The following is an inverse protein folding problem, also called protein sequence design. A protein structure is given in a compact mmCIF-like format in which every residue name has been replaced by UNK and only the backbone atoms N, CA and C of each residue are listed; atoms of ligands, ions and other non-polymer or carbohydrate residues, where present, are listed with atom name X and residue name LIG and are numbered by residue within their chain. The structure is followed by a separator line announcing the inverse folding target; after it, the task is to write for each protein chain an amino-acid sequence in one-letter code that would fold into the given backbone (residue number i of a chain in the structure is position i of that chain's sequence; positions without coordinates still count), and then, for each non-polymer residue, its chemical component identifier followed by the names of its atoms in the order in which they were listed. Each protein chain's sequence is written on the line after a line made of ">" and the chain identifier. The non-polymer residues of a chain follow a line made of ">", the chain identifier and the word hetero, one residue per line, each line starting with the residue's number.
data_IF_892705695500
#
_entry.id   IF_892705695500
#
_cell.length_a   1.000
_cell.length_b   1.000
_cell.length_c   1.000
_cell.angle_alpha   90.00
_cell.angle_beta   90.00
_cell.angle_gamma   90.00
#
_symmetry.space_group_name_H-M   'P 1'
#
loop_
_entity.id
_entity.type
_entity.pdbx_description
1 polymer ?
#
# COMPACT_ATOMS: atom_id res chain seq x y z
N UNK A 1 -28.22 28.65 -67.43
CA UNK A 1 -27.36 29.67 -67.06
C UNK A 1 -26.70 28.46 -65.22
N UNK A 2 -25.71 27.42 -65.71
CA UNK A 2 -24.81 27.01 -64.89
C UNK A 2 -23.39 27.47 -64.50
N UNK A 3 -23.77 27.71 -63.12
CA UNK A 3 -22.28 28.09 -62.76
C UNK A 3 -22.02 26.85 -61.94
N UNK A 4 -21.43 25.52 -62.50
CA UNK A 4 -20.35 25.00 -61.66
C UNK A 4 -19.46 25.49 -60.93
N UNK A 5 -19.41 25.79 -59.74
CA UNK A 5 -18.84 25.98 -58.57
C UNK A 5 -17.75 24.95 -58.29
N UNK A 6 -15.93 24.89 -58.84
CA UNK A 6 -15.07 24.27 -59.00
C UNK A 6 -14.76 23.83 -57.53
N UNK A 7 -15.06 22.76 -56.64
CA UNK A 7 -14.63 22.33 -55.39
C UNK A 7 -13.46 22.34 -54.87
N UNK A 8 -12.39 22.88 -55.46
CA UNK A 8 -10.90 22.65 -54.45
C UNK A 8 -10.60 21.92 -53.85
N UNK A 9 -10.20 21.02 -53.70
CA UNK A 9 -10.07 19.77 -53.02
C UNK A 9 -9.06 19.73 -52.58
N UNK A 10 -8.73 20.67 -51.21
CA UNK A 10 -7.38 21.08 -50.31
C UNK A 10 -6.76 19.44 -49.99
N UNK A 11 -5.50 19.52 -50.91
CA UNK A 11 -5.01 18.12 -50.17
C UNK A 11 -4.08 18.58 -48.44
N UNK A 12 -5.29 17.50 -48.13
CA UNK A 12 -4.70 17.77 -46.47
C UNK A 12 -3.41 17.21 -46.33
N UNK A 13 -2.69 17.65 -45.79
CA UNK A 13 -1.11 16.48 -45.33
C UNK A 13 -1.68 15.26 -44.82
N UNK A 14 -1.48 14.48 -44.63
CA UNK A 14 -1.98 13.09 -44.11
C UNK A 14 -1.17 12.99 -42.61
N UNK A 15 -2.53 12.94 -41.95
CA UNK A 15 -2.38 13.08 -40.30
C UNK A 15 -1.56 11.81 -40.08
N UNK A 16 -0.69 12.40 -39.27
CA UNK A 16 0.50 10.89 -38.47
C UNK A 16 -0.60 10.45 -37.24
N UNK A 17 -1.24 9.38 -37.80
CA UNK A 17 -1.96 8.98 -36.43
C UNK A 17 -0.98 8.32 -35.62
N UNK A 18 -0.71 8.29 -34.36
CA UNK A 18 -0.06 7.38 -34.05
C UNK A 18 -0.79 6.03 -33.37
N UNK A 19 0.15 5.53 -33.60
CA UNK A 19 -1.22 3.46 -32.58
C UNK A 19 -0.70 3.91 -31.63
N UNK A 20 -2.26 3.64 -31.37
CA UNK A 20 -2.91 3.42 -29.79
C UNK A 20 -1.79 2.38 -28.90
N UNK A 21 -1.88 1.21 -29.34
CA UNK A 21 -0.87 0.48 -28.48
C UNK A 21 0.62 0.68 -28.20
N UNK A 22 1.17 1.93 -29.52
CA UNK A 22 2.22 1.94 -29.34
C UNK A 22 2.52 3.15 -27.91
N UNK A 23 1.49 3.77 -28.01
CA UNK A 23 1.29 4.56 -26.83
C UNK A 23 1.40 4.15 -25.66
N UNK A 24 -0.02 3.18 -25.39
CA UNK A 24 0.23 2.45 -24.08
C UNK A 24 1.48 1.53 -23.77
N UNK A 25 2.09 1.33 -24.74
CA UNK A 25 3.71 0.74 -24.44
C UNK A 25 4.03 1.67 -24.09
N UNK A 26 4.49 2.55 -24.49
CA UNK A 26 5.32 4.03 -23.69
C UNK A 26 4.82 4.28 -22.34
N UNK A 27 3.35 4.17 -22.41
CA UNK A 27 2.66 4.82 -21.02
C UNK A 27 3.28 3.89 -19.51
N UNK A 28 4.11 2.68 -20.26
CA UNK A 28 4.40 1.32 -18.93
C UNK A 28 5.88 1.84 -18.49
N UNK A 29 6.08 2.76 -19.27
CA UNK A 29 7.83 3.31 -19.19
C UNK A 29 7.89 4.26 -18.51
N UNK A 30 7.11 5.07 -18.50
CA UNK A 30 6.40 6.34 -17.92
C UNK A 30 6.55 5.94 -16.26
N UNK A 31 7.39 7.04 -15.76
CA UNK A 31 7.39 7.36 -14.35
C UNK A 31 6.16 7.54 -13.67
N UNK A 32 5.33 7.48 -12.29
CA UNK A 32 4.12 7.67 -11.86
C UNK A 32 4.13 9.31 -11.72
N UNK A 33 4.97 10.09 -12.09
CA UNK A 33 4.71 11.35 -12.28
C UNK A 33 4.21 12.24 -13.35
N UNK A 34 5.31 11.73 -14.55
CA UNK A 34 5.29 11.70 -15.55
C UNK A 34 3.54 10.68 -16.55
N UNK A 35 3.46 9.96 -16.09
CA UNK A 35 2.44 9.56 -16.38
C UNK A 35 1.01 10.08 -15.47
N UNK A 36 1.29 10.26 -14.40
CA UNK A 36 0.12 11.58 -14.12
C UNK A 36 -0.40 12.99 -15.24
N UNK A 37 1.09 13.37 -15.52
CA UNK A 37 0.98 14.20 -16.36
C UNK A 37 0.75 13.98 -17.21
N UNK A 38 0.75 12.94 -18.45
CA UNK A 38 -0.03 12.59 -19.57
C UNK A 38 -1.42 12.20 -19.42
N UNK A 39 -1.48 11.64 -18.17
CA UNK A 39 -3.23 11.86 -17.61
C UNK A 39 -4.29 12.67 -17.87
N UNK A 40 -3.57 13.64 -17.41
CA UNK A 40 -4.19 15.52 -17.23
C UNK A 40 -4.78 16.15 -18.69
N UNK A 41 -4.05 15.57 -19.43
CA UNK A 41 -3.60 16.46 -20.78
C UNK A 41 -5.08 15.86 -22.06
N UNK A 42 -5.80 15.08 -21.77
CA UNK A 42 -7.06 14.41 -22.33
C UNK A 42 -7.84 13.17 -22.13
N UNK A 43 -9.03 12.92 -21.63
CA UNK A 43 -10.06 11.87 -21.00
C UNK A 43 -9.33 10.21 -21.85
N UNK A 44 -8.99 10.18 -23.33
CA UNK A 44 -8.45 9.26 -23.98
C UNK A 44 -7.19 8.70 -23.08
N UNK A 45 -6.25 9.55 -22.66
CA UNK A 45 -4.90 9.33 -22.35
C UNK A 45 -5.68 8.76 -20.75
N UNK A 46 -6.37 9.87 -20.06
CA UNK A 46 -6.74 9.70 -18.34
C UNK A 46 -7.03 7.97 -18.36
N UNK A 47 -8.22 7.46 -19.46
CA UNK A 47 -8.53 6.14 -19.24
C UNK A 47 -7.56 5.25 -19.30
N UNK A 48 -6.53 5.54 -20.53
CA UNK A 48 -5.51 4.24 -20.42
C UNK A 48 -4.42 4.17 -19.73
N UNK A 49 -4.15 5.69 -19.13
CA UNK A 49 -2.97 5.79 -18.19
C UNK A 49 -3.57 4.89 -16.63
N UNK A 50 -4.80 5.08 -16.27
CA UNK A 50 -5.49 4.68 -15.22
C UNK A 50 -4.89 3.05 -15.19
N UNK A 51 -4.76 2.53 -16.42
CA UNK A 51 -4.56 1.03 -16.57
C UNK A 51 -2.58 0.73 -15.83
N UNK A 52 -2.22 1.62 -16.81
CA UNK A 52 -1.11 1.52 -16.32
C UNK A 52 -0.78 1.99 -14.82
N UNK A 53 -0.92 3.08 -14.26
CA UNK A 53 -1.12 3.39 -13.23
C UNK A 53 -1.05 2.81 -11.82
N UNK A 54 -2.41 1.91 -12.19
CA UNK A 54 -2.79 0.58 -10.62
C UNK A 54 -2.03 -0.66 -11.28
N UNK A 55 -0.91 -0.77 -12.19
CA UNK A 55 -0.46 -1.64 -12.34
C UNK A 55 1.07 -1.59 -11.66
N UNK A 56 1.55 -0.20 -11.32
CA UNK A 56 2.46 0.58 -10.42
C UNK A 56 2.41 0.03 -9.03
N UNK A 57 3.05 -0.16 -7.90
CA UNK A 57 2.69 -0.67 -6.83
C UNK A 57 2.30 0.66 -6.28
N UNK A 58 1.06 0.83 -5.44
CA UNK A 58 0.69 1.78 -5.11
C UNK A 58 0.99 1.65 -3.15
N UNK A 59 1.69 2.83 -2.80
CA UNK A 59 2.01 2.73 -1.40
C UNK A 59 1.24 3.66 -0.84
N UNK A 60 0.44 2.82 0.39
CA UNK A 60 -0.58 4.14 1.37
C UNK A 60 0.01 4.23 2.88
N UNK A 61 0.73 5.43 3.26
CA UNK A 61 0.92 5.14 4.60
C UNK A 61 0.70 6.28 5.10
N UNK A 62 -0.58 7.34 4.80
CA UNK A 62 -1.08 7.92 5.41
C UNK A 62 -3.25 7.59 5.20
N UNK A 63 -3.78 7.98 6.90
CA UNK A 63 -5.09 7.65 6.47
C UNK A 63 -5.97 8.68 5.52
N UNK A 64 -4.91 10.02 5.28
CA UNK A 64 -5.60 10.83 4.38
C UNK A 64 -5.17 10.31 3.04
N UNK A 65 -3.98 9.70 2.82
CA UNK A 65 -3.88 8.94 1.45
C UNK A 65 -5.06 8.30 0.93
N UNK A 66 -5.02 7.22 2.36
CA UNK A 66 -6.20 6.46 2.64
C UNK A 66 -7.49 6.94 2.14
N UNK A 67 -7.83 7.71 2.74
CA UNK A 67 -9.49 8.13 2.48
C UNK A 67 -9.73 8.36 1.23
N UNK A 68 -8.67 9.18 0.24
CA UNK A 68 -8.69 9.98 -1.07
C UNK A 68 -8.37 8.69 -2.19
N UNK A 69 -7.72 7.49 -1.78
CA UNK A 69 -7.62 6.24 -2.49
C UNK A 69 -9.02 5.69 -2.53
N UNK A 70 -9.50 5.38 -1.42
CA UNK A 70 -10.94 4.74 -1.28
C UNK A 70 -12.20 5.04 -1.65
N UNK A 71 -11.91 7.02 -1.99
CA UNK A 71 -12.87 7.43 -2.47
C UNK A 71 -12.65 7.62 -4.11
N UNK A 72 -11.60 7.99 -4.44
CA UNK A 72 -11.60 7.24 -5.97
C UNK A 72 -11.35 6.00 -6.34
N UNK A 73 -11.18 4.95 -5.30
CA UNK A 73 -12.03 3.67 -6.20
C UNK A 73 -13.41 2.94 -6.56
N UNK A 74 -14.46 4.15 -5.21
CA UNK A 74 -15.81 4.35 -5.10
C UNK A 74 -16.55 4.80 -6.43
N UNK A 75 -15.90 5.60 -7.32
CA UNK A 75 -16.48 5.96 -8.27
C UNK A 75 -16.89 4.97 -9.20
N UNK A 76 -15.81 3.65 -9.63
CA UNK A 76 -16.07 2.56 -10.44
C UNK A 76 -15.16 1.58 -9.82
N UNK A 77 -15.48 0.52 -8.56
CA UNK A 77 -15.06 -0.10 -7.71
C UNK A 77 -14.68 -1.59 -8.40
N UNK A 78 -15.82 -1.39 -9.10
CA UNK A 78 -15.65 -3.15 -10.29
C UNK A 78 -14.44 -3.17 -10.89
N UNK A 79 -14.37 -1.74 -12.07
CA UNK A 79 -13.47 -1.86 -12.90
C UNK A 79 -11.86 -1.24 -11.91
N UNK A 80 -11.93 -0.57 -11.28
CA UNK A 80 -10.49 -0.24 -10.66
C UNK A 80 -10.03 -0.98 -9.69
N UNK A 81 -11.04 -2.00 -9.29
CA UNK A 81 -10.44 -2.73 -8.33
C UNK A 81 -9.78 -3.95 -8.78
N UNK A 82 -10.16 -4.18 -10.33
CA UNK A 82 -9.60 -5.33 -11.05
C UNK A 82 -8.41 -4.72 -11.75
N UNK A 83 -8.06 -3.68 -12.02
CA UNK A 83 -6.69 -3.68 -12.52
C UNK A 83 -5.59 -3.25 -11.61
N UNK A 84 -6.01 -3.42 -9.97
CA UNK A 84 -4.90 -2.91 -9.14
C UNK A 84 -4.13 -4.31 -9.11
N UNK A 85 -2.63 -4.14 -9.63
CA UNK A 85 -1.88 -5.64 -9.59
C UNK A 85 -0.71 -5.92 -7.40
N UNK A 86 -0.79 -4.08 -7.17
CA UNK A 86 -0.17 -4.86 -6.23
C UNK A 86 -0.31 -3.38 -5.40
N UNK A 87 -0.19 -3.22 -3.81
CA UNK A 87 -0.79 -2.38 -2.73
C UNK A 87 -0.14 -2.84 -1.56
N UNK A 88 0.53 -1.79 -1.59
CA UNK A 88 0.81 -1.77 0.26
C UNK A 88 0.09 -0.97 0.72
N UNK A 89 -0.45 -1.44 2.28
CA UNK A 89 -1.33 -0.50 3.09
C UNK A 89 -0.43 -0.83 4.01
N UNK A 90 0.52 0.14 4.74
CA UNK A 90 1.76 0.58 5.62
C UNK A 90 0.75 1.63 6.50
N UNK A 91 -0.60 1.77 7.07
CA UNK A 91 -1.50 3.29 7.83
C UNK A 91 -0.67 2.52 9.20
N UNK A 92 0.25 3.37 9.85
CA UNK A 92 0.63 3.25 10.92
C UNK A 92 -0.45 3.68 11.93
N UNK A 93 -1.34 2.59 12.56
CA UNK A 93 -2.40 2.69 13.23
C UNK A 93 -1.52 3.32 14.84
N UNK A 94 -1.63 4.13 15.47
CA UNK A 94 -1.05 4.47 16.63
C UNK A 94 -2.18 4.89 17.64
N UNK A 95 -2.00 3.34 17.93
CA UNK A 95 -3.27 2.94 19.19
C UNK A 95 -3.35 3.04 20.30
N UNK A 96 -2.23 4.39 20.51
CA UNK A 96 -1.50 5.18 21.98
C UNK A 96 -2.66 6.26 22.61
N UNK A 97 -3.72 6.65 21.56
CA UNK A 97 -4.28 7.57 22.40
C UNK A 97 -5.60 6.82 22.05
N UNK A 98 -6.84 6.62 22.79
CA UNK A 98 -7.93 6.15 22.71
C UNK A 98 -9.10 7.15 22.61
N UNK A 99 -10.02 6.42 22.01
CA UNK A 99 -11.39 6.83 22.42
C UNK A 99 -12.07 8.02 21.48
N UNK A 100 -12.44 7.84 20.38
CA UNK A 100 -13.70 8.42 20.16
C UNK A 100 -13.70 9.09 18.78
N UNK A 101 -13.36 9.57 17.65
CA UNK A 101 -13.22 9.76 16.30
C UNK A 101 -11.91 9.32 15.46
N UNK A 102 -10.92 9.27 15.97
CA UNK A 102 -10.11 8.36 15.13
C UNK A 102 -10.20 7.20 14.76
N UNK A 103 -11.41 6.50 15.94
CA UNK A 103 -11.47 5.23 15.80
C UNK A 103 -12.57 4.86 14.82
N UNK A 104 -13.19 5.71 14.42
CA UNK A 104 -14.34 5.70 13.72
C UNK A 104 -13.67 5.85 12.00
N UNK A 105 -13.30 6.61 12.15
CA UNK A 105 -12.41 6.94 10.59
C UNK A 105 -11.51 5.57 9.70
N UNK A 106 -10.83 5.02 11.25
CA UNK A 106 -9.85 4.07 10.82
C UNK A 106 -11.21 3.11 10.69
N UNK A 107 -12.53 2.76 10.97
CA UNK A 107 -13.58 1.55 10.79
C UNK A 107 -13.65 1.50 9.00
N UNK A 108 -14.29 2.81 8.90
CA UNK A 108 -14.81 2.94 7.86
C UNK A 108 -14.25 3.25 6.55
N UNK A 109 -12.33 3.57 6.62
CA UNK A 109 -11.66 3.13 5.75
C UNK A 109 -11.50 1.59 5.67
N UNK A 110 -11.64 1.22 6.90
CA UNK A 110 -11.08 -0.77 6.78
C UNK A 110 -12.16 -1.05 5.89
N UNK A 111 -13.12 -0.74 6.04
CA UNK A 111 -14.51 -1.24 5.43
C UNK A 111 -14.08 -1.21 4.11
N UNK A 112 -14.12 -0.18 3.65
CA UNK A 112 -13.83 0.55 2.57
C UNK A 112 -12.77 -0.57 1.40
N UNK A 113 -11.57 -0.46 2.19
CA UNK A 113 -10.48 -1.52 1.88
C UNK A 113 -10.97 -2.68 1.43
N UNK A 114 -11.59 -3.56 2.53
CA UNK A 114 -11.97 -4.76 2.44
C UNK A 114 -12.74 -4.93 1.24
N UNK A 115 -13.88 -3.95 0.93
CA UNK A 115 -14.44 -3.74 -0.54
C UNK A 115 -13.94 -3.86 -1.56
N UNK A 116 -12.59 -3.28 -1.49
CA UNK A 116 -11.66 -3.02 -2.72
C UNK A 116 -11.01 -4.53 -2.88
N UNK A 117 -10.56 -4.85 -1.90
CA UNK A 117 -9.57 -6.25 -1.60
C UNK A 117 -10.78 -7.41 -2.64
N UNK A 118 -12.18 -7.52 -1.95
CA UNK A 118 -13.24 -8.38 -2.41
C UNK A 118 -13.29 -8.23 -4.23
N UNK A 119 -12.55 -7.18 -4.64
CA UNK A 119 -12.76 -6.64 -6.09
C UNK A 119 -11.61 -7.10 -6.48
N UNK A 120 -10.69 -6.95 -5.95
CA UNK A 120 -9.24 -7.19 -6.96
C UNK A 120 -8.36 -8.20 -7.26
N UNK A 121 -9.71 -9.07 -7.89
CA UNK A 121 -9.31 -10.18 -8.32
C UNK A 121 -7.72 -10.27 -9.17
N UNK A 122 -7.06 -9.46 -9.34
CA UNK A 122 -6.31 -9.79 -10.60
C UNK A 122 -4.94 -9.08 -9.40
N UNK A 123 -5.10 -9.06 -7.54
CA UNK A 123 -3.79 -8.34 -6.89
C UNK A 123 -2.83 -9.17 -6.97
N UNK A 124 -1.82 -9.31 -7.08
CA UNK A 124 -0.67 -9.89 -7.50
C UNK A 124 0.48 -10.04 -6.13
N UNK A 125 0.95 -8.61 -5.82
CA UNK A 125 1.37 -8.38 -4.33
C UNK A 125 0.65 -7.49 -3.45
N UNK A 126 0.55 -8.00 -2.06
CA UNK A 126 0.00 -6.82 -1.22
C UNK A 126 0.90 -7.36 -0.24
N UNK A 127 0.96 -5.92 0.65
CA UNK A 127 2.09 -5.56 1.75
C UNK A 127 0.98 -5.11 2.28
N UNK A 128 0.78 -5.44 3.73
CA UNK A 128 -0.16 -4.72 4.63
C UNK A 128 0.57 -4.88 6.26
N UNK A 129 0.08 -3.81 6.94
CA UNK A 129 0.63 -3.76 8.12
C UNK A 129 -0.53 -4.04 9.33
N UNK A 130 -0.57 -4.81 9.78
CA UNK A 130 -1.97 -5.29 10.60
C UNK A 130 -1.89 -4.79 12.23
N UNK A 131 -2.72 -4.09 12.57
CA UNK A 131 -2.67 -3.64 14.51
C UNK A 131 -2.86 -4.77 14.71
N UNK A 132 -2.85 -5.18 16.03
CA UNK A 132 -3.12 -5.96 17.02
C UNK A 132 -4.24 -6.97 17.34
N UNK A 133 -5.22 -5.85 17.21
CA UNK A 133 -6.76 -6.22 17.02
C UNK A 133 -7.33 -6.56 15.65
N UNK A 134 -6.68 -5.64 14.80
CA UNK A 134 -7.41 -5.50 13.17
C UNK A 134 -8.01 -6.76 12.65
N UNK A 135 -7.31 -8.06 12.90
CA UNK A 135 -7.90 -9.40 12.32
C UNK A 135 -9.01 -9.80 13.07
N UNK A 136 -8.63 -9.56 14.41
CA UNK A 136 -10.22 -10.01 14.94
C UNK A 136 -11.23 -9.21 15.12
N UNK A 137 -11.19 -7.84 14.67
CA UNK A 137 -12.32 -6.46 14.66
C UNK A 137 -12.68 -6.70 13.46
N UNK A 138 -11.83 -7.02 12.68
CA UNK A 138 -12.52 -7.21 10.95
C UNK A 138 -12.14 -8.66 10.50
N UNK A 139 -12.93 -9.65 10.83
CA UNK A 139 -12.75 -10.51 10.25
C UNK A 139 -12.77 -10.85 8.73
N UNK A 140 -14.16 -9.75 8.31
CA UNK A 140 -14.23 -10.12 6.66
C UNK A 140 -12.68 -9.30 5.79
N UNK A 141 -11.33 -9.29 6.45
CA UNK A 141 -10.31 -8.91 5.78
C UNK A 141 -9.91 -9.76 5.66
N UNK A 142 -9.67 -11.00 6.68
CA UNK A 142 -9.25 -12.47 6.13
C UNK A 142 -10.11 -13.32 4.88
N UNK A 143 -11.32 -12.83 5.12
CA UNK A 143 -11.95 -13.36 3.95
C UNK A 143 -11.52 -12.55 2.75
N UNK A 144 -11.22 -11.57 2.74
CA UNK A 144 -10.90 -10.48 1.74
C UNK A 144 -9.87 -11.28 1.07
N UNK A 145 -9.19 -11.24 1.79
CA UNK A 145 -7.60 -11.55 1.56
C UNK A 145 -7.69 -13.15 1.23
N UNK A 146 -8.18 -14.19 1.36
CA UNK A 146 -8.35 -15.36 1.26
C UNK A 146 -8.88 -15.62 -0.18
N UNK A 147 -9.39 -14.54 -0.65
CA UNK A 147 -10.56 -14.12 -1.90
C UNK A 147 -9.45 -13.88 -2.96
N UNK A 148 -8.16 -13.58 -2.53
CA UNK A 148 -7.77 -12.92 -4.03
C UNK A 148 -6.65 -13.94 -4.76
N UNK A 149 -7.36 -14.93 -5.43
CA UNK A 149 -6.65 -15.80 -6.46
C UNK A 149 -5.61 -15.90 -7.11
N UNK A 150 -5.23 -14.17 -7.59
CA UNK A 150 -3.90 -13.94 -7.96
C UNK A 150 -2.98 -13.82 -7.42
N UNK A 151 -3.21 -13.59 -5.99
CA UNK A 151 -2.08 -13.11 -5.21
C UNK A 151 -0.84 -14.17 -5.01
N UNK A 152 0.60 -13.67 -4.79
CA UNK A 152 1.88 -14.30 -4.74
C UNK A 152 2.22 -14.24 -4.89
N UNK A 153 2.62 -12.89 -3.77
CA UNK A 153 3.07 -12.17 -2.66
C UNK A 153 2.18 -12.07 -1.43
N UNK A 154 2.29 -12.01 -0.39
CA UNK A 154 2.20 -11.14 0.83
C UNK A 154 2.58 -10.91 1.76
N UNK A 155 3.00 -9.90 2.12
CA UNK A 155 3.80 -9.51 3.22
C UNK A 155 2.95 -9.26 4.66
N UNK A 156 2.49 -9.74 5.42
CA UNK A 156 2.12 -9.43 6.61
C UNK A 156 3.01 -8.85 7.81
N UNK A 157 2.79 -8.01 8.21
CA UNK A 157 3.24 -6.89 9.31
C UNK A 157 2.94 -6.95 10.51
N UNK A 158 2.84 -7.82 11.34
CA UNK A 158 2.15 -7.69 12.66
C UNK A 158 2.82 -7.87 14.17
N UNK A 159 2.82 -6.65 14.45
CA UNK A 159 3.57 -6.44 16.14
C UNK A 159 3.04 -7.63 16.81
N UNK A 160 2.21 -7.89 17.56
CA UNK A 160 1.93 -8.87 18.50
C UNK A 160 0.57 -9.74 18.19
N UNK A 161 1.28 -11.43 18.23
CA UNK A 161 0.47 -12.63 18.08
C UNK A 161 0.26 -13.04 17.08
N UNK A 162 1.42 -13.82 16.48
CA UNK A 162 1.55 -14.92 15.50
C UNK A 162 0.38 -15.73 15.12
N UNK A 163 -0.44 -16.19 16.25
CA UNK A 163 -1.54 -17.32 15.80
C UNK A 163 -2.28 -16.85 14.77
N UNK A 164 -3.26 -15.96 14.73
CA UNK A 164 -3.98 -14.80 14.19
C UNK A 164 -3.55 -14.85 12.64
N UNK A 165 -2.10 -14.41 11.96
CA UNK A 165 -2.07 -14.49 11.01
C UNK A 165 -1.73 -15.84 10.75
N UNK A 166 -1.09 -16.43 11.34
CA UNK A 166 -0.84 -18.32 10.98
C UNK A 166 -1.88 -18.99 10.65
N UNK A 167 -3.43 -18.74 11.44
CA UNK A 167 -4.85 -19.10 10.71
C UNK A 167 -5.10 -18.38 9.68
N UNK A 168 -4.64 -17.17 9.48
CA UNK A 168 -5.14 -16.73 8.38
C UNK A 168 -4.30 -17.41 7.38
N UNK A 169 -3.34 -17.66 7.13
CA UNK A 169 -1.92 -18.17 6.07
C UNK A 169 -3.07 -19.70 5.94
N UNK A 170 -2.92 -20.41 6.93
CA UNK A 170 -3.23 -21.75 6.40
C UNK A 170 -4.59 -22.55 5.81
N UNK A 171 -5.45 -21.22 6.06
CA UNK A 171 -6.19 -21.22 4.77
C UNK A 171 -6.41 -20.38 3.23
N UNK A 172 -5.29 -20.01 3.16
CA UNK A 172 -4.51 -19.36 1.52
C UNK A 172 -4.16 -21.24 0.98
N UNK A 173 -5.06 -20.75 -0.42
CA UNK A 173 -4.12 -21.26 -1.29
C UNK A 173 -2.67 -21.23 -1.63
N UNK A 174 -2.16 -22.28 -2.26
CA UNK A 174 -0.56 -22.31 -2.45
C UNK A 174 -0.03 -20.92 -2.79
N UNK A 175 0.32 -20.01 -1.88
CA UNK A 175 1.06 -18.68 -2.54
C UNK A 175 2.12 -19.29 -2.91
N UNK A 176 3.12 -18.37 -4.13
CA UNK A 176 4.10 -18.51 -4.48
C UNK A 176 5.09 -17.89 -4.32
N UNK A 177 5.30 -17.31 -3.12
CA UNK A 177 6.08 -16.90 -1.78
C UNK A 177 4.87 -16.16 -1.01
N UNK A 178 4.99 -16.64 0.56
CA UNK A 178 4.83 -15.79 1.55
C UNK A 178 5.64 -14.86 2.40
N UNK A 179 5.40 -14.26 2.73
CA UNK A 179 6.87 -13.28 3.47
C UNK A 179 6.03 -12.68 4.79
N UNK A 180 6.23 -13.28 6.18
CA UNK A 180 5.65 -12.99 7.20
C UNK A 180 6.55 -12.48 7.85
N UNK A 181 6.50 -10.93 8.23
CA UNK A 181 7.76 -10.21 8.71
C UNK A 181 7.20 -10.08 10.36
N UNK A 182 7.70 -10.46 11.36
CA UNK A 182 7.48 -10.67 12.79
C UNK A 182 8.21 -9.76 13.38
N UNK A 183 7.48 -8.35 13.54
CA UNK A 183 8.38 -7.32 14.40
C UNK A 183 8.45 -7.67 16.10
N UNK A 184 8.98 -8.59 16.61
CA UNK A 184 9.22 -8.79 17.97
C UNK A 184 9.77 -7.29 18.86
N UNK A 185 8.91 -6.14 18.61
CA UNK A 185 9.83 -5.17 19.66
C UNK A 185 9.39 -5.67 20.96
N UNK A 186 10.70 -6.08 21.26
CA UNK A 186 11.35 -6.17 22.90
C UNK A 186 11.51 -4.81 23.65
N UNK A 187 10.52 -4.34 24.61
CA UNK A 187 10.61 -3.41 24.64
C UNK A 187 10.82 -3.78 26.24
N UNK A 188 12.24 -3.82 26.32
CA UNK A 188 13.17 -3.97 27.85
C UNK A 188 12.44 -2.82 28.74
N UNK A 189 11.30 -3.55 29.31
CA UNK A 189 11.04 -2.84 31.03
C UNK A 189 11.77 -2.80 31.66
N UNK A 190 12.50 -1.34 31.42
CA UNK A 190 13.35 -1.04 32.37
C UNK A 190 12.41 -1.02 33.54
N UNK A 191 12.16 -1.81 34.89
CA UNK A 191 12.07 -1.63 35.89
C UNK A 191 12.94 -0.97 36.32
N UNK A 192 13.03 0.79 36.79
CA UNK A 192 13.63 1.07 36.95
C UNK A 192 13.24 0.91 38.59
N UNK A 193 13.34 0.50 39.27
CA UNK A 193 13.52 0.68 40.75
C UNK A 193 14.30 1.59 40.91
N UNK A 194 13.43 2.85 41.33
CA UNK A 194 13.74 3.91 41.96
C UNK A 194 13.98 3.17 43.36
N UNK A 195 15.31 3.44 43.70
CA UNK A 195 15.73 2.98 44.99
C UNK A 195 15.91 4.79 45.19
N UNK A 196 14.98 5.00 46.38
CA UNK A 196 14.94 6.54 46.48
C UNK A 196 16.23 7.08 47.14
N UNK A 197 16.97 7.98 47.07
CA UNK A 197 18.47 8.40 47.58
C UNK A 197 17.51 9.09 48.66
N UNK A 198 18.39 9.17 49.57
CA UNK A 198 18.17 9.70 50.83
C UNK A 198 18.50 11.13 50.88
N UNK A 199 18.11 12.08 51.40
CA UNK A 199 17.58 13.63 51.11
C UNK A 199 19.24 14.32 51.40
N UNK A 200 19.83 14.56 50.62
CA UNK A 200 21.04 15.45 51.07
C UNK A 200 20.78 16.97 49.99
N UNK A 201 20.51 17.81 51.16
CA UNK A 201 20.62 19.54 50.36
C UNK A 201 22.05 19.60 49.84
N UNK A 202 22.66 19.67 48.92
CA UNK A 202 23.10 20.80 47.82
C UNK A 202 23.35 21.12 46.09
N UNK A 203 23.80 22.59 46.70
CA UNK A 203 23.47 23.16 45.25
C UNK A 203 24.71 22.47 44.00
N UNK A 204 24.71 22.94 42.45
CA UNK A 204 25.19 23.12 41.94
C UNK A 204 25.14 22.29 40.52
N UNK A 205 25.30 22.70 39.52
CA UNK A 205 25.37 22.51 38.39
C UNK A 205 25.06 21.29 36.88
N UNK A 206 25.04 21.98 36.26
CA UNK A 206 24.70 21.46 34.88
C UNK A 206 25.20 19.99 34.65
N UNK A 207 23.65 19.45 34.07
CA UNK A 207 24.17 18.14 32.86
C UNK A 207 23.09 17.90 31.98
N UNK A 208 23.46 17.92 30.56
CA UNK A 208 23.75 16.76 29.41
C UNK A 208 22.70 15.69 29.60
N UNK A 209 21.54 16.05 28.84
CA UNK A 209 20.72 14.73 28.42
C UNK A 209 21.22 13.84 27.37
N UNK A 210 21.23 12.81 27.97
CA UNK A 210 21.24 11.53 27.31
C UNK A 210 20.26 10.93 26.42
N UNK A 211 20.83 10.69 24.99
CA UNK A 211 20.05 9.95 24.09
C UNK A 211 19.70 8.47 24.20
N UNK A 212 18.71 8.25 24.82
CA UNK A 212 18.21 6.85 24.97
C UNK A 212 17.87 6.44 23.28
N UNK A 213 18.84 5.04 22.73
CA UNK A 213 18.57 4.74 21.99
C UNK A 213 17.57 3.11 21.93
N UNK A 214 16.64 3.58 21.46
CA UNK A 214 15.93 2.06 20.97
C UNK A 214 16.45 2.02 19.94
N UNK A 215 16.92 -0.26 20.24
CA UNK A 215 17.44 -0.71 19.60
C UNK A 215 16.70 -1.95 19.17
N UNK A 216 15.73 -2.12 17.67
CA UNK A 216 14.69 -2.86 17.46
C UNK A 216 15.20 -4.02 16.67
N UNK A 217 14.59 -5.21 16.60
CA UNK A 217 14.97 -6.22 15.78
C UNK A 217 14.06 -6.71 14.93
N UNK A 218 14.46 -6.95 13.59
CA UNK A 218 13.40 -7.96 12.69
C UNK A 218 13.40 -9.13 12.70
N UNK A 219 13.03 -10.17 12.86
CA UNK A 219 12.97 -11.47 12.54
C UNK A 219 12.02 -11.94 11.73
N UNK A 220 13.05 -12.25 10.22
CA UNK A 220 12.40 -12.05 8.73
C UNK A 220 12.45 -13.73 9.15
N UNK A 221 10.77 -14.43 9.26
CA UNK A 221 10.43 -15.61 8.96
C UNK A 221 10.07 -16.04 7.54
N UNK A 222 10.91 -16.70 6.57
CA UNK A 222 10.75 -16.81 5.26
C UNK A 222 10.48 -18.47 5.31
N UNK A 223 9.06 -18.73 5.19
CA UNK A 223 8.73 -20.43 5.08
C UNK A 223 9.21 -20.19 3.53
N UNK A 224 9.82 -20.85 3.35
CA UNK A 224 10.48 -20.55 1.75
C UNK A 224 9.72 -22.37 1.04
N UNK A 225 9.03 -22.44 0.57
CA UNK A 225 8.90 -23.66 -0.74
C UNK A 225 9.38 -23.42 -1.86
N UNK A 226 11.48 -23.67 -1.50
CA UNK A 226 12.56 -24.14 -2.25
C UNK A 226 11.84 -23.62 -3.41
N UNK A 227 12.10 -22.10 -3.71
CA UNK A 227 12.82 -21.31 -5.21
C UNK A 227 13.80 -20.16 -4.09
N UNK A 228 14.93 -20.18 -4.87
CA UNK A 228 15.73 -19.25 -4.66
C UNK A 228 15.31 -18.00 -4.78
N UNK A 229 14.86 -17.30 -3.57
CA UNK A 229 14.82 -16.27 -2.91
C UNK A 229 15.95 -15.02 -4.03
N UNK A 230 15.58 -14.21 -4.93
CA UNK A 230 16.31 -13.16 -4.80
C UNK A 230 15.97 -11.82 -4.39
N UNK A 231 16.80 -11.48 -3.61
CA UNK A 231 16.90 -10.42 -1.98
C UNK A 231 16.70 -9.07 -3.16
N UNK A 232 15.61 -8.94 -2.92
CA UNK A 232 15.28 -7.11 -3.56
C UNK A 232 15.98 -6.34 -2.85
N UNK A 233 16.95 -5.53 -3.17
CA UNK A 233 17.19 -4.42 -2.53
C UNK A 233 16.56 -3.56 -2.63
N UNK A 234 16.25 -2.81 -1.09
CA UNK A 234 14.54 -1.84 -1.40
C UNK A 234 15.05 -0.59 -1.43
N UNK A 235 15.54 0.21 -2.18
CA UNK A 235 15.91 1.21 -2.85
C UNK A 235 14.26 2.35 -2.54
N UNK A 236 15.04 3.05 -1.01
CA UNK A 236 14.37 3.92 -0.35
C UNK A 236 14.52 5.09 -0.92
N UNK A 237 14.27 5.90 -1.98
CA UNK A 237 14.57 6.52 -3.02
C UNK A 237 14.16 8.05 -1.95
N UNK A 238 15.02 8.30 -1.09
CA UNK A 238 15.08 9.96 -0.56
C UNK A 238 14.90 10.56 -1.80
N UNK A 239 14.14 11.81 -1.93
CA UNK A 239 13.85 13.41 -2.06
C UNK A 239 14.20 14.03 -0.98
#
# INVERSE_FOLDING_TARGET
>A
MDKRAEVSQSKFAPRVVLNLDILCYLMWFLERRELMALMMTCHALHSLGTVALFALPIDIRSERSLSRFCTYMRQDLRTRSRRLKKIALNVEYNDSVGVGLAANLSRIAMKQIIGILCHAHYLEELDITVGHYTLKSYPELSTAIESLQKLRLLSLTYPDNATEAAKLLSHMQPLNACISIFNVSIQASQSSSRVSPPASRDSGSARQGSPHLRTSYSLVYATSTSIPIRTRAIWTWRC
#
